data_IF_180651209900
#
_entry.id   IF_180651209900
#
_cell.length_a   1.000
_cell.length_b   1.000
_cell.length_c   1.000
_cell.angle_alpha   90.00
_cell.angle_beta   90.00
_cell.angle_gamma   90.00
#
_symmetry.space_group_name_H-M   'P 1'
#
loop_
_entity.id
_entity.type
_entity.pdbx_description
1 polymer ?
#
# COMPACT_ATOMS: atom_id res chain seq x y z
N UNK A 1 8.60 -26.02 22.13
CA UNK A 1 8.93 -26.01 20.63
C UNK A 1 8.86 -24.45 19.94
N UNK A 2 9.84 -23.98 19.03
CA UNK A 2 9.88 -23.07 18.48
C UNK A 2 9.39 -23.14 16.67
N UNK A 3 8.43 -22.47 16.89
CA UNK A 3 7.71 -22.62 15.83
C UNK A 3 5.93 -21.39 15.86
N UNK A 4 5.12 -21.51 14.88
CA UNK A 4 3.53 -20.69 15.06
C UNK A 4 3.76 -21.00 16.54
N UNK A 5 3.70 -22.20 17.49
CA UNK A 5 2.83 -22.40 18.57
C UNK A 5 3.54 -20.67 19.72
N UNK A 6 5.01 -20.78 19.12
CA UNK A 6 5.39 -19.90 20.38
C UNK A 6 4.96 -17.77 19.92
N UNK A 7 3.88 -17.70 19.24
CA UNK A 7 3.42 -16.33 18.37
C UNK A 7 1.83 -16.57 18.96
N UNK A 8 2.44 -15.50 20.36
CA UNK A 8 1.01 -15.04 21.43
C UNK A 8 0.46 -13.77 20.60
N UNK A 9 0.79 -13.12 19.84
CA UNK A 9 0.69 -11.76 19.24
C UNK A 9 0.72 -12.09 17.97
N UNK A 10 -0.51 -11.65 17.32
CA UNK A 10 0.08 -11.32 15.66
C UNK A 10 -0.37 -9.49 15.11
N UNK A 11 0.30 -8.74 14.71
CA UNK A 11 0.47 -7.71 14.93
C UNK A 11 0.03 -6.99 13.64
N UNK A 12 -0.67 -6.50 12.84
CA UNK A 12 -0.80 -6.37 11.90
C UNK A 12 -0.63 -4.97 10.94
N UNK A 13 -0.06 -4.28 10.91
CA UNK A 13 -0.08 -2.85 10.00
C UNK A 13 -0.45 -2.91 8.75
N UNK A 14 -1.92 -1.88 8.68
CA UNK A 14 -1.98 -2.06 6.93
C UNK A 14 -1.31 -0.76 6.78
N UNK A 15 -0.90 -0.54 5.45
CA UNK A 15 -0.30 -0.26 4.50
C UNK A 15 -0.45 0.65 3.07
N UNK A 16 -0.34 1.83 2.74
CA UNK A 16 -0.67 2.43 1.78
C UNK A 16 -0.58 1.91 0.42
N UNK A 17 -0.79 3.20 -0.59
CA UNK A 17 -1.32 3.06 -1.67
C UNK A 17 0.48 3.15 -3.03
N UNK A 18 1.52 2.12 -2.38
CA UNK A 18 2.86 2.25 -2.53
C UNK A 18 2.85 0.96 -3.20
N UNK A 19 3.12 0.60 -4.59
CA UNK A 19 3.72 -0.68 -5.18
C UNK A 19 4.72 -1.41 -4.46
N UNK A 20 4.95 -2.69 -4.88
CA UNK A 20 6.00 -3.37 -4.56
C UNK A 20 7.41 -2.72 -4.88
N UNK A 21 7.44 -2.13 -6.22
CA UNK A 21 8.75 -1.67 -6.25
C UNK A 21 8.86 -0.50 -6.05
N UNK A 22 8.02 0.56 -5.66
CA UNK A 22 7.73 2.12 -5.25
C UNK A 22 8.43 2.11 -3.70
N UNK A 23 8.55 1.32 -2.96
CA UNK A 23 9.00 1.07 -1.87
C UNK A 23 10.21 0.45 -1.44
N UNK A 24 10.28 -1.19 -2.24
CA UNK A 24 11.58 -1.93 -1.85
C UNK A 24 12.12 -2.23 -3.23
N UNK A 25 11.61 -2.10 -4.44
CA UNK A 25 12.09 -2.25 -5.65
C UNK A 25 14.32 -2.20 -5.31
N UNK A 26 14.23 -0.85 -5.61
CA UNK A 26 15.77 -0.67 -5.02
C UNK A 26 16.26 -1.24 -4.01
N UNK A 27 15.70 -2.23 -3.58
CA UNK A 27 16.27 -2.56 -2.03
C UNK A 27 17.53 -3.87 -2.09
N UNK A 28 17.66 -4.37 -2.87
CA UNK A 28 18.78 -5.35 -3.31
C UNK A 28 19.48 -5.19 -4.29
N UNK A 29 19.21 -4.08 -5.19
CA UNK A 29 19.41 -3.87 -6.31
C UNK A 29 21.12 -3.79 -7.01
N UNK A 30 21.82 -3.78 -5.76
CA UNK A 30 22.94 -2.93 -5.42
C UNK A 30 24.15 -4.23 -5.28
N UNK A 31 23.12 -5.34 -4.79
CA UNK A 31 23.75 -6.95 -4.36
C UNK A 31 23.01 -7.70 -5.34
N UNK A 32 22.84 -7.43 -6.81
CA UNK A 32 22.35 -8.23 -7.68
C UNK A 32 20.93 -8.37 -6.93
N UNK A 33 19.92 -8.14 -6.45
CA UNK A 33 18.57 -8.61 -6.51
C UNK A 33 18.56 -9.96 -5.76
N UNK A 34 19.74 -10.13 -4.78
CA UNK A 34 19.69 -11.50 -3.78
C UNK A 34 19.45 -10.29 -2.01
N UNK A 35 18.95 -11.52 -1.20
CA UNK A 35 18.37 -11.24 0.50
C UNK A 35 19.66 -10.86 0.97
N UNK A 36 19.95 -10.82 1.59
CA UNK A 36 20.84 -11.16 2.94
C UNK A 36 21.62 -12.51 3.27
N UNK A 37 20.64 -13.81 3.10
CA UNK A 37 21.02 -15.02 3.19
C UNK A 37 21.03 -15.39 1.40
N UNK A 38 20.97 -14.66 0.70
CA UNK A 38 21.61 -14.99 -0.78
C UNK A 38 20.45 -15.60 -1.55
N UNK A 39 18.98 -15.24 -1.04
CA UNK A 39 17.96 -16.07 -1.61
C UNK A 39 18.03 -14.70 -3.45
N UNK A 40 17.19 -15.39 -4.60
CA UNK A 40 16.53 -14.32 -5.20
C UNK A 40 15.42 -13.69 -4.48
N UNK A 41 15.64 -12.10 -5.46
CA UNK A 41 14.65 -11.12 -4.99
C UNK A 41 13.81 -10.82 -6.41
N UNK A 42 12.83 -10.70 -6.02
CA UNK A 42 12.40 -10.13 -7.00
C UNK A 42 11.81 -8.13 -7.39
N UNK A 43 13.22 -8.05 -7.24
CA UNK A 43 13.64 -6.54 -7.10
C UNK A 43 13.86 -5.95 -8.38
N UNK A 44 14.08 -4.98 -8.62
CA UNK A 44 14.52 -3.72 -10.35
C UNK A 44 15.75 -3.79 -10.52
N UNK A 45 16.22 -3.65 -11.80
CA UNK A 45 17.17 -3.76 -11.84
C UNK A 45 18.40 -2.18 -12.40
N UNK A 46 16.51 -1.38 -12.69
CA UNK A 46 17.15 -0.07 -12.93
C UNK A 46 16.92 0.13 -14.25
N UNK A 47 16.47 -1.02 -14.99
CA UNK A 47 16.45 -0.80 -16.62
C UNK A 47 15.21 -0.81 -16.85
N UNK A 48 14.26 -1.22 -15.90
CA UNK A 48 12.61 -1.27 -16.57
C UNK A 48 12.36 -0.06 -17.02
N UNK A 49 11.29 -0.18 -17.75
CA UNK A 49 10.59 0.66 -18.66
C UNK A 49 8.84 0.69 -18.75
N UNK A 50 8.63 1.58 -18.83
CA UNK A 50 6.83 1.85 -19.74
C UNK A 50 7.07 2.94 -20.46
N UNK A 51 5.88 2.80 -20.63
CA UNK A 51 5.78 3.78 -22.83
C UNK A 51 5.18 4.95 -22.22
N UNK A 52 5.65 6.29 -22.23
CA UNK A 52 5.28 7.72 -22.32
C UNK A 52 4.24 7.89 -22.90
N UNK A 53 3.48 9.18 -23.24
CA UNK A 53 2.47 9.57 -23.65
C UNK A 53 2.81 9.79 -25.03
N UNK A 54 4.41 10.59 -25.30
CA UNK A 54 5.27 10.90 -26.40
C UNK A 54 5.78 9.66 -27.50
N UNK A 55 5.31 8.53 -26.48
CA UNK A 55 5.49 7.14 -27.42
C UNK A 55 7.38 6.77 -27.13
N UNK A 56 7.68 7.45 -26.47
CA UNK A 56 9.41 7.01 -25.84
C UNK A 56 9.01 6.33 -24.80
N UNK A 57 10.01 5.30 -24.64
CA UNK A 57 10.18 4.48 -22.93
C UNK A 57 10.65 5.63 -21.81
N UNK A 58 10.33 5.27 -20.81
CA UNK A 58 10.32 6.20 -19.46
C UNK A 58 11.11 5.28 -18.73
N UNK A 59 12.30 5.13 -18.32
CA UNK A 59 13.02 4.38 -17.16
C UNK A 59 12.65 4.70 -15.81
N UNK A 60 12.45 3.34 -15.23
CA UNK A 60 12.72 3.44 -13.77
C UNK A 60 13.54 4.20 -12.72
N UNK A 61 12.99 4.98 -11.71
CA UNK A 61 14.18 5.94 -11.54
C UNK A 61 14.53 5.94 -9.87
N UNK A 62 15.99 6.19 -9.39
CA UNK A 62 15.92 6.31 -7.74
C UNK A 62 15.58 7.34 -7.35
N UNK A 63 14.44 7.54 -6.32
CA UNK A 63 14.55 8.84 -5.45
C UNK A 63 15.19 8.61 -4.39
N UNK A 64 16.28 9.43 -4.26
CA UNK A 64 17.06 9.23 -3.45
C UNK A 64 16.99 10.58 -2.33
N UNK A 65 17.47 10.40 -1.29
CA UNK A 65 17.66 12.19 -0.59
C UNK A 65 18.03 13.24 -0.97
N UNK A 66 18.92 13.18 -2.11
CA UNK A 66 18.79 14.26 -2.86
C UNK A 66 17.95 14.56 -3.78
N UNK A 67 16.92 13.98 -4.28
CA UNK A 67 15.59 13.81 -5.16
C UNK A 67 14.90 15.41 -4.67
N UNK A 68 14.68 16.33 -5.77
CA UNK A 68 14.45 17.61 -5.35
C UNK A 68 12.79 16.99 -5.00
N UNK A 69 11.74 18.14 -4.62
CA UNK A 69 10.35 17.62 -3.82
C UNK A 69 10.09 15.66 -3.89
N UNK A 70 11.16 15.07 -3.09
CA UNK A 70 11.03 13.99 -2.49
C UNK A 70 9.66 13.41 -1.90
N UNK A 71 8.93 13.95 -0.88
CA UNK A 71 7.68 13.45 -0.23
C UNK A 71 6.68 13.98 -0.99
N UNK A 72 6.58 14.38 -2.34
CA UNK A 72 5.41 14.94 -2.94
C UNK A 72 5.48 13.41 -3.96
N UNK A 73 6.62 12.84 -4.77
CA UNK A 73 6.58 11.69 -5.60
C UNK A 73 5.17 10.72 -5.09
N UNK A 74 4.08 10.40 -6.19
CA UNK A 74 4.62 10.58 -7.69
C UNK A 74 4.05 11.92 -7.92
N UNK A 75 2.92 12.79 -7.18
CA UNK A 75 2.69 14.32 -7.42
C UNK A 75 1.23 14.37 -7.43
N UNK A 76 0.66 13.22 -7.68
CA UNK A 76 -1.02 13.13 -7.71
C UNK A 76 -0.94 11.91 -7.06
N UNK A 77 -2.45 11.42 -7.23
CA UNK A 77 -2.87 10.46 -7.33
C UNK A 77 -3.31 9.41 -8.79
N UNK A 78 -2.50 8.33 -8.35
CA UNK A 78 -2.00 7.48 -9.77
C UNK A 78 -3.82 6.99 -10.22
N UNK A 79 -3.95 6.55 -11.26
CA UNK A 79 -5.46 5.87 -11.26
C UNK A 79 -5.45 4.78 -10.88
N UNK A 80 -6.91 4.46 -10.13
CA UNK A 80 -7.51 3.24 -9.13
C UNK A 80 -8.57 2.99 -9.62
N UNK A 81 -8.59 1.72 -9.80
CA UNK A 81 -9.83 0.61 -9.89
C UNK A 81 -9.89 0.13 -10.93
N UNK A 82 -10.51 -1.31 -11.35
CA UNK A 82 -10.46 -2.14 -12.12
C UNK A 82 -9.81 -1.62 -13.50
N UNK A 83 -9.95 -0.65 -14.09
CA UNK A 83 -10.28 -0.23 -15.48
C UNK A 83 -8.35 0.93 -15.72
N UNK A 84 -8.51 1.54 -14.61
CA UNK A 84 -6.85 2.04 -14.28
C UNK A 84 -6.22 0.89 -14.35
N UNK A 85 -6.06 0.40 -13.19
CA UNK A 85 -4.96 -1.20 -13.19
C UNK A 85 -5.29 -2.13 -14.52
N UNK A 86 -6.07 -2.22 -15.46
CA UNK A 86 -5.94 -2.82 -16.09
C UNK A 86 -5.30 -2.18 -17.48
N UNK A 87 -5.32 -0.77 -17.22
CA UNK A 87 -5.00 0.25 -18.15
C UNK A 87 -3.23 0.33 -17.76
N UNK A 88 -2.94 0.38 -16.51
CA UNK A 88 -1.07 -0.27 -16.38
C UNK A 88 -0.82 -1.67 -16.65
N UNK A 89 -1.45 -2.53 -16.69
CA UNK A 89 -0.81 -3.72 -17.28
C UNK A 89 -1.10 -4.26 -18.23
N UNK A 90 -1.92 -3.66 -19.24
CA UNK A 90 -2.18 -4.01 -20.48
C UNK A 90 -1.81 -2.94 -21.42
N UNK A 91 -2.12 -1.54 -21.41
CA UNK A 91 -2.02 -0.30 -22.48
C UNK A 91 -3.43 -0.37 -22.68
N UNK A 92 -4.57 -0.94 -22.28
CA UNK A 92 -6.14 -1.39 -22.79
C UNK A 92 -6.64 -1.42 -20.82
N UNK A 93 -7.96 -0.66 -21.06
CA UNK A 93 -9.19 -0.39 -20.14
C UNK A 93 -9.75 -2.13 -20.60
N UNK A 94 -9.57 -2.66 -21.71
CA UNK A 94 -10.41 -4.01 -22.32
C UNK A 94 -10.00 -5.11 -21.37
N UNK A 95 -10.98 -6.08 -21.16
CA UNK A 95 -10.70 -7.44 -20.53
C UNK A 95 -9.94 -7.98 -20.91
N UNK A 96 -8.50 -8.67 -20.58
CA UNK A 96 -7.71 -9.43 -21.36
C UNK A 96 -7.97 -10.66 -21.56
N UNK A 97 -7.14 -11.47 -22.71
CA UNK A 97 -7.60 -12.91 -22.82
C UNK A 97 -6.96 -13.69 -21.61
N UNK A 98 -7.50 -14.26 -21.32
CA UNK A 98 -7.02 -15.75 -20.16
C UNK A 98 -5.79 -16.16 -20.84
N UNK A 99 -5.07 -16.18 -19.54
CA UNK A 99 -3.31 -17.00 -19.70
C UNK A 99 -2.30 -16.24 -20.52
N UNK A 100 -2.49 -15.19 -20.76
CA UNK A 100 -1.71 -13.83 -21.23
C UNK A 100 -0.69 -13.52 -21.07
N UNK A 101 0.51 -12.95 -20.26
CA UNK A 101 1.59 -12.40 -19.58
C UNK A 101 1.04 -10.45 -20.13
N UNK A 102 0.93 -9.89 -18.89
CA UNK A 102 0.20 -8.68 -19.21
C UNK A 102 2.10 -7.71 -19.83
N UNK A 103 2.10 -7.15 -20.54
CA UNK A 103 3.30 -5.96 -21.47
C UNK A 103 3.32 -5.36 -20.44
N UNK A 104 3.19 -4.65 -19.40
CA UNK A 104 2.89 -3.55 -18.52
C UNK A 104 3.40 -2.32 -19.06
N UNK A 105 2.61 -2.22 -19.90
CA UNK A 105 2.83 -0.65 -21.21
C UNK A 105 2.23 0.54 -20.52
N UNK A 106 1.45 0.35 -19.54
CA UNK A 106 0.32 1.69 -19.69
C UNK A 106 1.01 2.54 -17.95
N UNK A 107 1.09 2.10 -17.24
CA UNK A 107 1.54 2.71 -16.19
C UNK A 107 1.55 4.41 -16.34
N UNK A 108 2.54 5.06 -17.43
CA UNK A 108 3.28 6.51 -17.53
C UNK A 108 2.03 6.77 -18.36
N UNK A 109 1.36 6.54 -18.93
CA UNK A 109 -0.22 7.16 -19.90
C UNK A 109 -1.17 6.90 -19.06
N UNK A 110 -1.24 5.77 -18.31
CA UNK A 110 -2.79 6.07 -17.83
C UNK A 110 -2.17 7.10 -16.29
N UNK A 111 -1.30 7.07 -15.63
CA UNK A 111 -0.81 8.60 -14.48
C UNK A 111 -0.96 10.04 -15.11
N UNK A 112 -0.60 9.70 -16.85
CA UNK A 112 -0.90 11.32 -17.48
C UNK A 112 -2.19 11.91 -17.77
N UNK A 113 -3.26 10.57 -17.68
CA UNK A 113 -4.67 10.58 -17.75
C UNK A 113 -5.19 11.03 -16.00
N UNK A 114 -4.63 9.91 -15.12
CA UNK A 114 -4.68 10.49 -13.69
C UNK A 114 -4.58 11.74 -13.20
N UNK A 115 -3.45 12.34 -13.83
CA UNK A 115 -3.05 13.89 -13.64
C UNK A 115 -4.36 14.61 -14.21
N UNK A 116 -4.68 14.42 -15.25
CA UNK A 116 -5.74 15.14 -15.64
C UNK A 116 -7.43 15.00 -15.29
N UNK A 117 -7.46 14.32 -14.74
CA UNK A 117 -8.38 13.52 -13.97
C UNK A 117 -8.25 14.43 -12.25
N UNK A 118 -7.59 13.85 -11.94
CA UNK A 118 -7.26 14.92 -10.47
C UNK A 118 -7.52 16.47 -11.03
N UNK A 119 -7.09 17.00 -11.41
CA UNK A 119 -7.09 18.27 -11.85
C UNK A 119 -8.90 18.89 -12.11
N UNK A 120 -9.01 17.90 -13.05
CA UNK A 120 -10.54 18.40 -13.25
C UNK A 120 -11.91 17.69 -11.71
N UNK A 121 -11.28 17.14 -11.17
CA UNK A 121 -12.35 16.52 -10.27
C UNK A 121 -11.97 17.68 -8.88
N UNK A 122 -10.74 18.66 -8.74
CA UNK A 122 -10.13 19.56 -7.50
C UNK A 122 -9.61 18.80 -7.27
N UNK A 123 -9.11 17.68 -7.25
CA UNK A 123 -7.89 17.34 -6.23
C UNK A 123 -6.70 17.80 -6.33
N UNK A 124 -5.81 17.47 -5.41
CA UNK A 124 -4.60 17.91 -5.53
C UNK A 124 -3.51 17.32 -6.19
N UNK A 125 -2.84 18.20 -7.24
CA UNK A 125 -1.65 17.55 -8.15
C UNK A 125 -0.22 19.28 -7.30
N UNK A 126 0.53 18.23 -7.36
CA UNK A 126 1.74 18.91 -7.02
C UNK A 126 2.13 19.71 -8.12
N UNK A 127 2.48 21.16 -7.66
CA UNK A 127 3.18 21.82 -8.87
C UNK A 127 4.65 21.29 -9.94
N UNK A 128 4.78 21.25 -11.09
CA UNK A 128 5.59 20.60 -12.08
C UNK A 128 5.54 18.70 -11.81
N UNK A 129 4.15 18.41 -11.38
CA UNK A 129 3.89 17.16 -11.50
C UNK A 129 3.86 16.48 -12.97
N UNK A 130 4.58 15.95 -13.51
CA UNK A 130 4.42 15.32 -15.15
C UNK A 130 4.61 13.32 -14.90
N UNK A 131 3.99 12.95 -16.17
CA UNK A 131 3.83 11.27 -16.04
C UNK A 131 5.11 10.22 -15.73
N UNK A 132 6.31 10.98 -16.11
CA UNK A 132 7.21 10.05 -15.43
C UNK A 132 7.63 9.95 -14.17
N UNK A 133 6.54 11.10 -12.96
CA UNK A 133 6.79 10.69 -11.84
C UNK A 133 6.61 9.16 -11.26
N UNK A 134 5.71 8.59 -12.32
CA UNK A 134 5.18 7.12 -12.15
C UNK A 134 6.04 6.28 -11.64
N UNK A 135 7.52 6.75 -12.37
CA UNK A 135 8.38 5.90 -12.39
C UNK A 135 9.57 5.86 -11.60
N UNK A 136 9.42 7.04 -10.28
CA UNK A 136 9.90 7.10 -9.44
C UNK A 136 9.74 6.06 -8.01
N UNK A 137 10.96 5.31 -7.95
CA UNK A 137 11.10 4.56 -6.69
C UNK A 137 11.81 4.79 -5.48
N UNK A 138 11.71 4.63 -4.30
CA UNK A 138 12.26 4.70 -3.42
C UNK A 138 13.75 4.15 -3.32
N UNK A 139 14.49 4.95 -2.88
CA UNK A 139 15.95 3.89 -2.60
C UNK A 139 15.94 3.56 -1.14
N UNK A 140 17.18 2.67 -0.51
CA UNK A 140 16.44 2.36 0.57
C UNK A 140 17.15 3.25 1.81
N UNK A 141 18.00 4.57 1.30
CA UNK A 141 18.45 5.73 1.82
C UNK A 141 16.83 6.56 2.68
N UNK A 142 16.27 6.81 1.41
CA UNK A 142 15.19 7.20 1.70
C UNK A 142 14.23 6.64 2.59
N UNK A 143 13.87 5.24 2.89
CA UNK A 143 13.16 4.71 3.95
C UNK A 143 13.87 3.80 4.46
N UNK A 144 14.60 4.23 5.27
CA UNK A 144 15.46 3.50 6.56
C UNK A 144 15.18 2.65 7.40
N UNK A 145 13.63 3.23 7.82
CA UNK A 145 13.10 2.76 8.75
C UNK A 145 12.43 0.95 7.78
N UNK A 146 11.70 1.60 6.93
CA UNK A 146 11.37 -0.39 6.21
C UNK A 146 12.18 -0.90 5.67
N UNK A 147 13.06 -0.31 4.95
CA UNK A 147 14.58 -0.72 4.52
C UNK A 147 15.52 -1.71 5.36
N UNK A 148 15.29 -1.05 6.83
CA UNK A 148 15.85 -1.72 7.93
C UNK A 148 14.92 -2.99 8.58
N UNK A 149 13.52 -3.35 8.22
CA UNK A 149 12.66 -4.05 8.66
C UNK A 149 12.80 -5.07 7.55
N UNK A 150 13.01 -4.89 6.13
CA UNK A 150 13.08 -5.62 5.16
C UNK A 150 14.41 -6.62 5.30
N UNK A 151 15.56 -5.74 5.84
CA UNK A 151 16.72 -6.54 5.59
C UNK A 151 16.99 -7.58 6.87
N UNK A 152 16.27 -6.98 8.16
CA UNK A 152 16.09 -8.03 9.62
C UNK A 152 15.29 -8.89 9.40
N UNK A 153 14.22 -9.06 8.70
CA UNK A 153 12.97 -10.04 8.48
C UNK A 153 12.72 -10.39 7.12
N UNK A 154 11.82 -11.44 6.69
CA UNK A 154 11.37 -11.83 5.83
C UNK A 154 10.39 -10.81 4.85
N UNK A 155 10.46 -11.03 3.52
CA UNK A 155 9.67 -10.25 2.68
C UNK A 155 8.81 -11.08 1.53
N UNK A 156 7.66 -11.13 1.57
CA UNK A 156 7.14 -11.54 0.40
C UNK A 156 7.14 -11.08 -0.82
N UNK A 157 8.08 -10.74 -1.96
CA UNK A 157 7.95 -10.58 -3.37
C UNK A 157 7.20 -11.26 -4.11
N UNK A 158 6.34 -11.82 -3.63
CA UNK A 158 5.56 -12.41 -4.35
C UNK A 158 3.75 -12.29 -3.99
N UNK A 159 3.83 -11.14 -3.07
CA UNK A 159 2.18 -10.60 -2.54
C UNK A 159 1.70 -9.57 -3.22
N UNK A 160 0.27 -10.19 -3.64
CA UNK A 160 -0.74 -9.14 -4.44
C UNK A 160 -1.76 -8.71 -3.87
N UNK A 161 -2.30 -7.56 -4.48
CA UNK A 161 -4.01 -7.75 -4.05
C UNK A 161 -4.29 -8.30 -4.75
N UNK A 162 -5.36 -9.02 -3.75
CA UNK A 162 -6.70 -9.91 -3.95
C UNK A 162 -7.95 -9.49 -5.24
N UNK A 163 -7.67 -8.93 -5.48
CA UNK A 163 -8.05 -7.71 -6.63
C UNK A 163 -7.54 -6.76 -7.35
N UNK A 164 -7.86 -6.09 -8.45
CA UNK A 164 -6.95 -5.19 -9.01
C UNK A 164 -7.74 -4.22 -9.23
N UNK A 165 -8.22 -3.41 -8.04
CA UNK A 165 -8.94 -2.21 -8.05
C UNK A 165 -8.82 -1.43 -7.40
N UNK A 166 -9.06 -0.89 -5.67
CA UNK A 166 -9.62 0.22 -4.40
C UNK A 166 -9.68 -0.44 -3.52
N UNK A 167 -8.88 0.35 -2.84
CA UNK A 167 -9.23 -0.02 -0.78
C UNK A 167 -10.04 -0.87 -1.00
N UNK A 168 -11.17 -0.35 -0.17
CA UNK A 168 -12.30 -1.83 0.68
C UNK A 168 -12.34 -3.16 -0.14
N UNK A 169 -12.08 -3.18 -1.57
CA UNK A 169 -12.58 -4.46 -1.93
C UNK A 169 -11.18 -5.20 -1.59
N UNK A 170 -9.99 -4.78 -1.70
CA UNK A 170 -8.56 -5.21 -0.97
C UNK A 170 -8.82 -5.54 0.27
N UNK A 171 -9.11 -4.30 1.37
CA UNK A 171 -9.41 -4.38 3.20
C UNK A 171 -10.24 -5.79 3.01
N UNK A 172 -11.59 -6.14 2.44
CA UNK A 172 -12.54 -6.59 2.51
C UNK A 172 -11.72 -8.49 2.38
N UNK A 173 -10.92 -8.05 1.21
CA UNK A 173 -10.54 -9.84 1.28
C UNK A 173 -9.39 -10.06 2.33
N UNK A 174 -8.13 -9.09 2.86
CA UNK A 174 -7.68 -8.92 4.13
C UNK A 174 -8.76 -9.93 5.45
N UNK A 175 -9.46 -9.11 5.37
CA UNK A 175 -10.17 -9.08 6.72
C UNK A 175 -11.67 -10.48 6.41
N UNK A 176 -12.27 -10.52 5.47
CA UNK A 176 -13.00 -11.78 5.58
C UNK A 176 -12.94 -12.59 4.03
N UNK A 177 -11.88 -12.86 3.07
CA UNK A 177 -11.40 -13.50 1.99
C UNK A 177 -12.40 -13.28 1.17
N UNK A 178 -13.04 -12.31 0.70
CA UNK A 178 -14.51 -11.99 -0.49
C UNK A 178 -14.81 -10.12 -0.51
N UNK A 179 -14.20 -9.49 -1.49
CA UNK A 179 -15.14 -8.48 -1.67
C UNK A 179 -16.48 -8.77 -2.05
N UNK A 180 -17.53 -9.25 -1.65
CA UNK A 180 -18.51 -10.10 -2.51
C UNK A 180 -19.12 -9.89 -3.62
N UNK A 181 -17.95 -9.35 -4.72
CA UNK A 181 -18.05 -9.22 -6.13
C UNK A 181 -17.96 -7.38 -6.48
N UNK A 182 -17.86 -6.76 -4.86
CA UNK A 182 -17.39 -5.44 -4.89
C UNK A 182 -15.59 -4.87 -5.46
N UNK A 183 -16.31 -3.89 -6.47
CA UNK A 183 -15.18 -3.72 -7.22
C UNK A 183 -14.78 -2.17 -7.55
N UNK A 184 -15.21 -1.61 -6.34
CA UNK A 184 -14.83 0.09 -6.30
C UNK A 184 -15.27 0.45 -4.72
N UNK A 185 -14.41 1.47 -4.40
CA UNK A 185 -14.69 2.27 -3.04
C UNK A 185 -16.13 2.52 -2.71
N UNK A 186 -16.78 2.62 -3.40
CA UNK A 186 -18.59 3.06 -2.90
C UNK A 186 -19.33 1.84 -1.78
N UNK A 187 -18.62 0.54 -1.78
CA UNK A 187 -19.19 -0.21 -0.90
C UNK A 187 -17.90 -0.40 0.32
N UNK A 188 -19.05 0.26 2.02
CA UNK A 188 -18.10 0.25 2.29
C UNK A 188 -18.59 -0.10 3.82
N UNK A 189 -19.68 -1.44 3.45
CA UNK A 189 -20.01 -2.34 4.54
C UNK A 189 -20.28 -3.26 3.66
N UNK A 190 -19.86 -4.29 4.22
CA UNK A 190 -20.08 -6.04 4.11
C UNK A 190 -20.69 -6.65 5.04
N UNK A 191 -21.93 -7.64 4.55
CA UNK A 191 -22.52 -8.22 4.85
C UNK A 191 -21.89 -10.10 5.23
N UNK A 192 -21.09 -10.18 4.75
CA UNK A 192 -20.26 -11.22 4.99
C UNK A 192 -19.27 -11.65 6.37
N UNK A 193 -19.19 -12.61 7.19
CA UNK A 193 -18.55 -12.80 8.03
C UNK A 193 -17.15 -12.31 8.41
N UNK A 194 -16.27 -11.37 9.19
CA UNK A 194 -15.15 -11.41 9.17
C UNK A 194 -14.00 -11.98 10.21
N UNK A 195 -12.93 -12.28 9.97
CA UNK A 195 -11.67 -12.50 10.66
C UNK A 195 -12.12 -12.35 12.21
N UNK A 196 -12.59 -10.86 12.60
CA UNK A 196 -12.87 -10.95 14.26
C UNK A 196 -14.16 -11.62 14.57
N UNK A 197 -14.95 -11.26 13.28
CA UNK A 197 -16.01 -12.48 14.02
C UNK A 197 -15.78 -14.17 14.12
N UNK A 198 -14.84 -14.35 13.72
CA UNK A 198 -14.10 -15.62 13.60
C UNK A 198 -12.95 -15.78 15.65
N UNK A 199 -12.52 -15.09 15.39
CA UNK A 199 -12.02 -14.40 16.52
C UNK A 199 -12.27 -14.76 17.58
N UNK A 200 -13.66 -13.99 17.97
CA UNK A 200 -15.25 -13.92 18.64
C UNK A 200 -15.43 -15.40 18.99
N UNK A 201 -15.99 -16.11 17.99
CA UNK A 201 -16.22 -17.33 18.37
C UNK A 201 -15.49 -18.46 18.92
N UNK A 202 -14.37 -18.25 18.77
CA UNK A 202 -12.97 -19.07 19.46
C UNK A 202 -12.47 -18.32 20.31
N UNK A 203 -13.23 -17.57 21.11
CA UNK A 203 -12.60 -17.00 22.54
C UNK A 203 -10.88 -16.40 22.15
N UNK A 204 -10.43 -16.03 21.06
CA UNK A 204 -9.42 -15.62 20.42
C UNK A 204 -9.69 -13.43 20.88
N UNK A 205 -8.52 -13.17 21.86
CA UNK A 205 -8.95 -11.98 22.17
C UNK A 205 -7.91 -10.87 20.78
N UNK A 206 -8.98 -9.79 20.10
CA UNK A 206 -8.91 -8.91 19.05
C UNK A 206 -8.50 -7.30 19.46
N UNK A 207 -8.19 -6.51 18.61
CA UNK A 207 -8.48 -5.45 19.02
C UNK A 207 -8.20 -4.69 17.99
N UNK A 208 -8.43 -3.52 17.27
CA UNK A 208 -8.18 -2.57 16.16
C UNK A 208 -8.25 -0.77 16.53
N UNK A 209 -7.05 -0.96 16.12
CA UNK A 209 -6.96 0.69 16.32
C UNK A 209 -6.61 1.17 15.44
N UNK A 210 -7.37 2.45 14.98
CA UNK A 210 -6.85 3.47 14.15
C UNK A 210 -5.81 4.44 14.81
N UNK A 211 -5.44 5.52 14.22
CA UNK A 211 -4.12 6.26 14.33
C UNK A 211 -4.77 7.30 15.19
N UNK A 212 -5.47 8.31 15.10
CA UNK A 212 -5.97 9.72 15.95
C UNK A 212 -7.32 9.49 15.48
N UNK A 213 -8.26 8.62 15.24
CA UNK A 213 -9.87 8.39 14.69
C UNK A 213 -10.31 7.15 14.90
N UNK A 214 -11.74 6.74 15.11
CA UNK A 214 -12.23 5.88 14.99
C UNK A 214 -11.87 4.84 13.93
N UNK A 215 -11.17 3.68 13.86
CA UNK A 215 -11.10 2.54 12.90
C UNK A 215 -12.28 2.82 12.08
N UNK A 216 -11.93 2.74 10.57
CA UNK A 216 -13.32 2.51 9.68
C UNK A 216 -13.93 1.23 10.05
N UNK A 217 -12.72 -0.25 9.80
CA UNK A 217 -13.37 -1.53 10.08
C UNK A 217 -13.90 -1.67 11.18
N UNK A 218 -14.41 -0.88 12.34
CA UNK A 218 -15.08 -0.68 13.16
C UNK A 218 -16.74 -0.72 12.72
N UNK A 219 -16.66 -0.34 11.19
CA UNK A 219 -18.50 0.08 11.17
C UNK A 219 -18.54 -1.19 9.31
N UNK A 220 -17.40 -1.69 8.90
CA UNK A 220 -16.94 -2.24 8.09
C UNK A 220 -17.86 -3.82 7.47
N UNK A 221 -17.85 -4.67 9.21
CA UNK A 221 -18.96 -5.89 8.71
C UNK A 221 -19.82 -5.79 9.77
N UNK A 222 -20.72 -6.88 9.96
CA UNK A 222 -21.76 -6.78 11.24
C UNK A 222 -21.11 -7.62 12.24
N UNK A 223 -19.98 -8.32 12.55
CA UNK A 223 -19.27 -8.68 13.68
C UNK A 223 -18.32 -7.67 14.45
N UNK A 224 -17.81 -6.78 13.41
CA UNK A 224 -17.07 -5.90 13.83
C UNK A 224 -18.13 -4.63 14.16
N UNK A 225 -19.17 -3.98 13.68
CA UNK A 225 -19.91 -3.46 13.70
C UNK A 225 -21.15 -3.75 15.11
N UNK A 226 -20.93 -4.91 15.89
CA UNK A 226 -21.72 -5.32 16.79
C UNK A 226 -20.61 -5.55 18.13
N UNK A 227 -19.41 -5.86 17.89
CA UNK A 227 -18.36 -5.86 19.07
C UNK A 227 -18.70 -4.40 20.05
N UNK A 228 -18.23 -5.04 21.24
CA UNK A 228 -17.99 -4.44 22.51
C UNK A 228 -16.98 -3.28 22.18
N UNK A 229 -16.97 -2.29 22.55
CA UNK A 229 -16.27 -0.70 22.45
C UNK A 229 -14.36 -0.88 22.99
N UNK A 230 -14.30 -2.15 23.58
CA UNK A 230 -13.25 -2.26 23.99
C UNK A 230 -12.11 -3.07 23.13
N UNK A 231 -12.67 -3.41 22.31
CA UNK A 231 -12.16 -4.24 21.22
C UNK A 231 -11.66 -3.19 19.93
N UNK A 232 -11.82 -1.76 20.23
CA UNK A 232 -11.25 -0.89 19.60
C UNK A 232 -10.92 0.58 20.15
N UNK A 233 -9.51 0.82 19.73
CA UNK A 233 -8.69 2.33 20.38
C UNK A 233 -8.10 2.90 19.44
N UNK A 234 -7.38 3.82 19.82
CA UNK A 234 -6.73 4.76 19.03
C UNK A 234 -4.96 4.25 19.23
N UNK A 235 -3.87 4.90 18.44
CA UNK A 235 -2.13 4.16 18.29
C UNK A 235 -2.18 4.72 19.30
N UNK A 236 -2.29 5.42 20.40
CA UNK A 236 -1.78 5.60 21.70
C UNK A 236 -1.79 4.68 22.62
N UNK A 237 -3.16 4.10 22.53
CA UNK A 237 -4.08 2.82 23.50
C UNK A 237 -3.07 1.67 22.62
N UNK A 238 -2.58 1.50 21.62
CA UNK A 238 -1.73 0.43 21.29
C UNK A 238 0.12 0.38 21.76
N UNK A 239 0.04 1.69 22.22
CA UNK A 239 1.34 1.65 22.78
C UNK A 239 1.42 1.40 24.02
N UNK A 240 0.20 1.83 25.10
CA UNK A 240 -0.28 1.73 26.07
C UNK A 240 -0.20 0.53 26.11
N UNK A 241 -1.15 -0.38 25.46
CA UNK A 241 -1.32 -1.89 25.53
C UNK A 241 0.25 -2.79 25.14
N UNK A 242 0.96 -2.34 24.45
CA UNK A 242 2.10 -2.98 23.58
C UNK A 242 2.98 -3.10 25.31
N UNK A 243 3.36 -1.78 25.78
CA UNK A 243 3.78 -1.21 27.28
C UNK A 243 3.79 -1.55 28.58
N UNK A 244 2.40 -1.86 28.55
CA UNK A 244 2.01 -2.69 29.60
C UNK A 244 2.21 -4.74 29.26
N UNK A 245 2.55 -5.27 28.14
CA UNK A 245 1.99 -6.32 27.60
C UNK A 245 0.57 -7.05 28.05
N UNK A 246 -0.35 -6.31 27.62
CA UNK A 246 -1.66 -6.18 27.60
C UNK A 246 -2.36 -6.31 25.95
N UNK A 247 -1.44 -6.55 24.95
CA UNK A 247 -1.72 -7.14 23.41
C UNK A 247 -2.78 -8.05 23.25
N UNK A 248 -3.84 -7.51 22.50
CA UNK A 248 -4.43 -8.90 22.04
C UNK A 248 -4.12 -9.70 21.07
N UNK A 249 -4.67 -11.27 21.06
CA UNK A 249 -3.79 -12.11 19.85
C UNK A 249 -3.65 -11.78 19.06
N UNK A 250 -4.63 -10.85 18.39
CA UNK A 250 -4.94 -10.64 17.25
C UNK A 250 -4.81 -8.54 17.03
N UNK A 251 -3.93 -8.03 17.15
CA UNK A 251 -3.76 -6.75 16.87
C UNK A 251 -4.18 -5.95 15.11
N UNK A 252 -4.96 -4.80 14.88
CA UNK A 252 -4.97 -4.34 13.78
C UNK A 252 -4.81 -3.11 13.53
N UNK A 253 -3.63 -2.60 13.10
CA UNK A 253 -3.52 -1.70 13.08
C UNK A 253 -3.57 -0.88 12.05
N UNK A 254 -4.57 0.42 11.68
CA UNK A 254 -5.48 1.48 10.72
C UNK A 254 -4.11 2.87 10.66
N UNK A 255 -4.44 3.44 9.46
CA UNK A 255 -3.25 4.47 9.08
C UNK A 255 -4.54 5.81 9.99
N UNK A 256 -3.93 7.13 9.42
CA UNK A 256 -5.26 7.95 9.50
C UNK A 256 -6.07 8.25 8.19
N UNK A 257 -7.39 8.55 8.48
CA UNK A 257 -8.16 8.31 6.85
C UNK A 257 -8.54 10.07 6.41
N UNK A 258 -7.96 10.53 7.29
CA UNK A 258 -7.93 12.24 6.78
C UNK A 258 -7.06 12.49 5.57
N UNK A 259 -7.58 13.53 4.95
CA UNK A 259 -6.98 14.13 3.94
C UNK A 259 -5.39 14.68 4.10
N UNK A 260 -4.84 14.28 5.53
CA UNK A 260 -4.21 15.05 5.88
C UNK A 260 -3.03 14.42 6.64
N UNK A 261 -3.33 12.85 6.48
CA UNK A 261 -2.46 11.97 7.27
C UNK A 261 -2.28 10.79 6.98
N UNK A 262 -2.32 10.42 5.90
CA UNK A 262 -2.13 9.23 5.51
C UNK A 262 -0.45 8.79 4.55
N UNK A 263 -0.24 9.71 4.31
CA UNK A 263 1.55 10.00 3.75
C UNK A 263 2.54 8.95 4.78
N UNK A 264 3.05 8.25 5.01
CA UNK A 264 4.33 6.88 6.00
C UNK A 264 5.57 8.08 5.80
N UNK A 265 5.42 8.98 5.75
CA UNK A 265 7.09 9.66 6.32
C UNK A 265 6.70 10.41 7.24
N UNK A 266 7.74 10.47 8.51
CA UNK A 266 7.45 11.30 9.04
C UNK A 266 7.10 12.30 9.65
N UNK A 267 6.08 12.23 10.88
CA UNK A 267 6.20 13.91 11.45
C UNK A 267 6.77 13.49 12.74
N UNK A 268 8.27 14.24 12.34
CA UNK A 268 8.58 13.90 13.54
C UNK A 268 8.14 15.44 15.12
N UNK A 269 8.03 14.82 16.12
CA UNK A 269 7.03 15.57 16.68
C UNK A 269 8.43 16.33 17.23
N UNK A 270 8.75 17.33 17.14
CA UNK A 270 9.90 18.65 17.47
C UNK A 270 9.64 19.44 16.82
N UNK A 271 9.18 20.80 17.62
CA UNK A 271 9.56 22.29 17.39
C UNK A 271 9.85 23.21 16.39
N UNK A 272 8.48 23.14 14.92
CA UNK A 272 8.77 23.99 13.98
C UNK A 272 7.88 25.17 14.45
N UNK A 273 8.53 26.46 15.27
CA UNK A 273 8.19 27.58 15.63
C UNK A 273 8.47 28.56 14.40
N UNK A 274 7.00 28.94 14.00
CA UNK A 274 7.13 30.38 13.37
C UNK A 274 7.73 30.67 12.29
N UNK A 275 7.52 30.32 10.86
CA UNK A 275 7.57 31.26 9.78
C UNK A 275 6.87 30.10 8.39
N UNK A 276 6.15 30.78 7.57
CA UNK A 276 5.71 30.18 6.53
C UNK A 276 4.62 29.00 6.38
N UNK A 277 2.98 29.19 5.91
CA UNK A 277 2.70 28.27 5.86
C UNK A 277 2.52 27.67 4.23
N UNK A 278 2.62 26.19 4.62
CA UNK A 278 2.82 25.78 3.80
C UNK A 278 1.35 25.09 3.27
N UNK A 279 0.60 25.01 2.15
CA UNK A 279 -0.93 24.75 1.84
C UNK A 279 -0.89 23.10 2.15
N UNK A 280 -1.77 22.84 3.36
CA UNK A 280 -2.05 21.42 3.78
C UNK A 280 -2.62 20.38 2.86
N UNK A 281 -2.96 20.28 1.24
CA UNK A 281 -3.59 19.87 0.64
C UNK A 281 -3.05 18.45 0.24
N UNK A 282 -1.78 18.56 0.19
CA UNK A 282 -0.51 17.78 -0.20
C UNK A 282 -0.15 16.41 -0.07
N UNK A 283 -1.46 16.10 0.63
CA UNK A 283 -1.50 14.41 1.62
C UNK A 283 -2.62 13.39 1.28
N UNK A 284 -3.06 13.23 0.27
CA UNK A 284 -3.52 12.36 -0.16
C UNK A 284 -2.62 10.99 -0.59
N UNK A 285 -2.71 9.95 -0.96
CA UNK A 285 -1.81 8.59 -0.96
C UNK A 285 -2.61 7.73 -0.30
N UNK A 286 -3.66 7.16 -0.80
CA UNK A 286 -4.90 6.11 -0.17
C UNK A 286 -4.34 4.49 0.14
N UNK A 287 -5.27 3.79 0.41
CA UNK A 287 -4.15 2.57 1.29
C UNK A 287 -4.51 1.48 0.20
N UNK A 288 -3.77 0.71 0.34
CA UNK A 288 -3.98 -0.88 0.01
C UNK A 288 -3.97 -1.33 -2.01
N UNK A 289 -2.88 -1.22 -2.33
CA UNK A 289 -2.49 -2.04 -3.26
C UNK A 289 -1.15 -2.11 -3.81
N UNK A 290 -0.45 -3.56 -4.27
CA UNK A 290 0.70 -4.11 -4.85
C UNK A 290 0.06 -4.53 -6.24
N UNK A 291 -0.14 -2.98 -7.14
CA UNK A 291 -0.10 -3.47 -8.45
C UNK A 291 0.62 -4.44 -8.66
N UNK A 292 0.10 -5.63 -9.73
CA UNK A 292 1.05 -6.57 -10.31
C UNK A 292 1.86 -5.85 -11.14
N UNK A 293 3.14 -6.10 -11.30
CA UNK A 293 4.18 -5.77 -12.04
C UNK A 293 4.96 -7.05 -12.92
N UNK A 294 5.55 -6.84 -13.70
CA UNK A 294 6.47 -7.44 -14.22
C UNK A 294 6.79 -9.16 -15.08
N UNK A 295 6.36 -9.75 -13.63
CA UNK A 295 6.94 -10.90 -13.36
C UNK A 295 5.90 -12.73 -13.83
N UNK A 296 4.80 -12.32 -14.90
CA UNK A 296 4.27 -13.23 -15.58
C UNK A 296 4.77 -14.15 -16.88
N UNK A 297 6.34 -13.15 -16.91
CA UNK A 297 6.81 -13.63 -18.05
C UNK A 297 8.01 -14.72 -16.58
N UNK A 298 8.07 -14.78 -15.94
CA UNK A 298 9.30 -15.84 -14.81
C UNK A 298 8.42 -16.85 -14.15
N UNK A 299 7.25 -16.78 -14.10
CA UNK A 299 5.99 -17.79 -13.25
C UNK A 299 5.75 -19.22 -13.97
N UNK A 300 6.92 -19.54 -14.73
CA UNK A 300 6.98 -21.30 -15.23
C UNK A 300 8.04 -21.91 -14.32
N UNK A 301 8.07 -22.00 -13.02
CA UNK A 301 8.65 -22.82 -11.93
C UNK A 301 8.14 -23.26 -10.97
N UNK A 302 7.04 -23.10 -10.71
CA UNK A 302 6.41 -23.37 -9.56
C UNK A 302 4.63 -23.88 -9.68
N UNK A 303 4.19 -24.25 -11.10
CA UNK A 303 3.45 -25.38 -11.24
C UNK A 303 3.73 -26.34 -12.85
#
# INVERSE_FOLDING_TARGET
MAGLDSVEHVVVLMMENRSFDHMLGFLYTDAGNKSPNGDAYEGLSGTETAQGSDGKPVQVFRLTPQTKDLYFYPGADPGEGWAATNNQLWGSSDAPANGIVPPMSGFVTDYAQAIKDNKSKGWYVFDGTDESWMMGCYTPETLPVLSALAKGYAVCDHWFGSAPTMTMPNRAFLCAGTSQGHMDDKTKKFTCPSIFGSMTKANVSWKIYGYNAAPLTKSDFPDTSSAPDANFGHFDDFQADAKAGKLASYTFLEPSWSSDGNSQLQRDSGRADAAGHLPCAARRTLLGQHVVDHHLRRARRLF
#
